data_IF_014903736544
#
_entry.id   IF_014903736544
#
_cell.length_a   1.000
_cell.length_b   1.000
_cell.length_c   1.000
_cell.angle_alpha   90.00
_cell.angle_beta   90.00
_cell.angle_gamma   90.00
#
_symmetry.space_group_name_H-M   'P 1'
#
loop_
_entity.id
_entity.type
_entity.pdbx_description
1 polymer ?
#
# COMPACT_ATOMS: atom_id res chain seq x y z
N UNK A 1 -0.23 13.10 -0.36
CA UNK A 1 -0.77 13.19 1.12
C UNK A 1 0.35 12.39 2.11
N UNK A 2 1.05 13.36 3.12
CA UNK A 2 1.86 12.94 3.76
C UNK A 2 1.93 11.59 4.30
N UNK A 3 2.31 10.47 4.54
CA UNK A 3 2.70 9.31 4.65
C UNK A 3 2.15 9.53 6.16
N UNK A 4 2.18 10.10 7.16
CA UNK A 4 1.88 10.27 8.59
C UNK A 4 0.73 10.61 8.66
N UNK A 5 -0.46 11.32 7.43
CA UNK A 5 -1.84 11.56 7.62
C UNK A 5 -2.05 10.31 6.75
N UNK A 6 -1.37 9.34 6.31
CA UNK A 6 -1.96 8.32 5.20
C UNK A 6 -2.07 7.12 6.47
N UNK A 7 -0.85 6.85 7.32
CA UNK A 7 -1.48 6.29 8.53
C UNK A 7 -2.26 6.82 9.72
N UNK A 8 -2.82 7.72 9.95
CA UNK A 8 -3.52 8.09 11.19
C UNK A 8 -5.15 7.50 10.37
N UNK A 9 -5.22 8.16 8.55
CA UNK A 9 -6.62 7.63 8.18
C UNK A 9 -6.35 6.34 8.23
N UNK A 10 -5.89 5.65 8.27
CA UNK A 10 -6.05 4.04 7.75
C UNK A 10 -6.16 3.37 9.61
N UNK A 11 -5.75 3.85 10.58
CA UNK A 11 -5.86 3.59 11.90
C UNK A 11 -6.90 4.32 11.91
N UNK A 12 -7.04 5.32 12.00
CA UNK A 12 -8.91 5.64 12.57
C UNK A 12 -9.69 5.03 11.34
N UNK A 13 -9.63 4.70 10.33
CA UNK A 13 -10.63 3.68 9.70
C UNK A 13 -10.82 2.27 10.73
N UNK A 14 -9.62 1.59 10.94
CA UNK A 14 -9.55 0.64 11.67
C UNK A 14 -10.27 0.45 12.74
N UNK A 15 -9.98 1.39 13.40
CA UNK A 15 -11.20 1.63 14.75
C UNK A 15 -12.58 2.21 14.91
N UNK A 16 -13.30 2.60 13.53
CA UNK A 16 -14.46 2.29 13.21
C UNK A 16 -15.29 1.53 12.62
N UNK A 17 -13.99 0.18 11.97
CA UNK A 17 -14.32 -0.39 11.25
C UNK A 17 -14.24 -2.07 12.47
N UNK A 18 -14.19 -1.71 14.11
CA UNK A 18 -14.29 -2.53 14.96
C UNK A 18 -16.20 -2.75 14.94
N UNK A 19 -15.68 -4.40 15.01
CA UNK A 19 -17.04 -5.22 15.36
C UNK A 19 -18.42 -5.15 14.15
N UNK A 20 -17.73 -4.59 12.83
CA UNK A 20 -18.21 -4.79 11.46
C UNK A 20 -17.81 -5.73 10.81
N UNK A 21 -18.17 -6.12 9.44
CA UNK A 21 -17.81 -7.14 8.41
C UNK A 21 -17.72 -5.59 7.13
N UNK A 22 -15.84 -5.54 6.62
CA UNK A 22 -15.93 -4.64 5.74
C UNK A 22 -15.47 -5.52 4.56
N UNK A 23 -15.36 -4.80 3.63
CA UNK A 23 -15.22 -4.91 2.56
C UNK A 23 -14.38 -3.71 1.55
N UNK A 24 -13.32 -4.41 1.49
CA UNK A 24 -12.42 -3.03 1.03
C UNK A 24 -11.74 -3.48 -0.93
N UNK A 25 -11.88 -2.77 -1.22
CA UNK A 25 -11.41 -2.71 -2.61
C UNK A 25 -10.20 -1.54 -3.05
N UNK A 26 -9.22 -1.90 -3.27
CA UNK A 26 -8.20 -0.40 -3.13
C UNK A 26 -7.00 -0.71 -4.61
N UNK A 27 -6.55 -0.25 -4.94
CA UNK A 27 -5.61 -0.17 -6.05
C UNK A 27 -4.34 -0.02 -5.55
N UNK A 28 -4.07 0.09 -3.70
CA UNK A 28 -3.06 -0.02 -3.12
C UNK A 28 -2.76 -0.93 -2.80
N UNK A 29 -1.60 -1.71 -2.54
CA UNK A 29 -1.40 -3.28 -2.23
C UNK A 29 -1.51 -2.86 -0.39
N UNK A 30 -1.01 -1.86 -0.14
CA UNK A 30 -0.34 -1.51 1.69
C UNK A 30 -1.81 -1.19 1.75
N UNK A 31 -3.08 -0.92 1.41
CA UNK A 31 -4.32 -0.88 1.77
C UNK A 31 -4.94 -1.78 2.35
N UNK A 32 -4.71 -3.33 1.78
CA UNK A 32 -4.98 -4.69 1.24
C UNK A 32 -4.07 -5.09 2.48
N UNK A 33 -2.55 -5.38 2.94
CA UNK A 33 -1.61 -5.71 3.72
C UNK A 33 -1.93 -5.76 5.54
N UNK A 34 -3.02 -5.17 5.94
CA UNK A 34 -3.60 -5.00 6.82
C UNK A 34 -4.96 -6.08 6.92
N UNK A 35 -5.72 -6.22 5.62
CA UNK A 35 -6.66 -7.19 6.21
C UNK A 35 -6.83 -8.46 6.81
N UNK A 36 -7.68 -8.90 7.51
CA UNK A 36 -7.83 -10.46 7.97
C UNK A 36 -7.96 -11.72 7.24
N UNK A 37 -8.46 -11.23 6.20
CA UNK A 37 -8.52 -11.90 4.82
C UNK A 37 -8.12 -10.71 3.42
N UNK A 38 -7.30 -11.59 2.14
CA UNK A 38 -7.39 -10.73 0.82
C UNK A 38 -7.54 -12.02 0.06
N UNK A 39 -8.73 -11.20 -0.75
CA UNK A 39 -9.11 -12.09 -2.59
C UNK A 39 -8.85 -11.63 -3.46
N UNK A 40 -7.65 -12.13 -4.27
CA UNK A 40 -7.32 -12.08 -5.01
C UNK A 40 -8.22 -12.25 -6.88
N UNK A 41 -8.94 -11.72 -7.25
CA UNK A 41 -9.56 -12.09 -8.29
C UNK A 41 -8.83 -11.87 -9.64
N UNK A 42 -9.64 -12.50 -10.91
CA UNK A 42 -8.94 -12.92 -11.98
C UNK A 42 -10.09 -13.44 -12.95
N UNK A 43 -10.40 -12.18 -14.05
CA UNK A 43 -11.58 -13.42 -14.71
C UNK A 43 -12.84 -13.37 -14.25
N UNK A 44 -13.18 -12.37 -12.98
CA UNK A 44 -14.67 -13.30 -12.41
C UNK A 44 -13.92 -14.14 -11.75
N UNK A 45 -13.14 -14.71 -11.23
CA UNK A 45 -12.82 -16.36 -10.83
C UNK A 45 -11.76 -15.34 -9.77
N UNK A 46 -12.33 -16.52 -7.82
CA UNK A 46 -10.74 -16.13 -7.20
C UNK A 46 -9.65 -17.05 -7.31
N UNK A 47 -8.54 -16.52 -7.63
CA UNK A 47 -7.41 -16.76 -8.09
C UNK A 47 -6.45 -17.51 -6.94
N UNK A 48 -6.64 -16.68 -5.13
CA UNK A 48 -5.93 -16.72 -4.36
C UNK A 48 -6.73 -16.34 -3.31
N UNK A 49 -6.28 -16.39 -2.12
CA UNK A 49 -6.91 -16.18 -0.79
C UNK A 49 -6.04 -16.57 0.18
N UNK A 50 -6.40 -15.36 1.66
CA UNK A 50 -5.26 -15.78 2.56
C UNK A 50 -5.32 -14.34 3.06
N UNK A 51 -4.40 -14.83 4.28
CA UNK A 51 -3.55 -13.43 5.03
C UNK A 51 -2.44 -12.54 4.09
N UNK A 52 -2.04 -12.05 3.99
CA UNK A 52 -0.59 -10.92 3.11
C UNK A 52 0.20 -12.12 3.56
N UNK A 53 0.51 -12.66 4.61
CA UNK A 53 1.59 -13.43 5.14
C UNK A 53 1.71 -14.87 4.55
N UNK A 54 0.46 -15.40 4.28
CA UNK A 54 0.36 -16.68 3.42
C UNK A 54 0.40 -16.37 2.10
N UNK A 55 0.07 -15.66 1.79
CA UNK A 55 0.05 -15.12 -0.05
C UNK A 55 1.42 -14.68 -0.17
N UNK A 56 2.27 -14.03 0.72
CA UNK A 56 3.36 -13.77 0.04
C UNK A 56 4.36 -14.59 0.56
N UNK A 57 4.07 -16.34 1.29
CA UNK A 57 4.36 -16.75 1.39
C UNK A 57 4.26 -17.67 -0.02
N UNK A 58 3.48 -17.98 -0.84
CA UNK A 58 2.81 -18.82 -1.83
C UNK A 58 3.27 -18.54 -3.15
N UNK A 59 4.29 -17.32 -3.09
CA UNK A 59 4.71 -16.02 -4.38
C UNK A 59 3.82 -16.25 -5.37
N UNK A 60 3.03 -16.31 -5.61
CA UNK A 60 1.58 -15.85 -6.61
C UNK A 60 1.67 -14.48 -6.73
N UNK A 61 0.20 -14.40 -7.52
CA UNK A 61 -0.02 -13.04 -7.97
C UNK A 61 -0.27 -11.90 -7.36
N UNK A 62 -0.59 -12.37 -5.98
CA UNK A 62 -0.33 -11.07 -4.80
C UNK A 62 0.98 -10.90 -4.66
N UNK A 63 1.85 -11.43 -4.95
CA UNK A 63 3.23 -11.67 -4.36
C UNK A 63 4.10 -10.49 -5.22
N UNK A 64 3.91 -10.56 -6.83
CA UNK A 64 4.72 -10.09 -8.00
C UNK A 64 3.85 -8.78 -7.65
N UNK A 65 2.81 -8.84 -7.53
CA UNK A 65 2.11 -7.45 -7.72
C UNK A 65 2.54 -6.72 -6.46
N UNK A 66 2.58 -7.09 -5.22
CA UNK A 66 3.37 -6.31 -4.30
C UNK A 66 4.64 -5.69 -4.29
N UNK A 67 5.28 -6.90 -4.66
CA UNK A 67 7.00 -6.46 -4.84
C UNK A 67 7.24 -5.27 -5.85
N UNK A 68 6.31 -5.61 -6.84
CA UNK A 68 5.92 -3.95 -7.99
C UNK A 68 5.62 -3.22 -7.51
N UNK A 69 4.22 -3.10 -6.80
CA UNK A 69 4.24 -1.69 -6.30
C UNK A 69 4.99 -1.31 -5.05
N UNK A 70 5.85 -2.15 -4.53
CA UNK A 70 6.26 -1.50 -3.44
C UNK A 70 7.78 -1.15 -3.76
N UNK A 71 7.96 -1.17 -5.18
CA UNK A 71 9.51 -0.94 -5.75
C UNK A 71 9.60 0.82 -6.57
N UNK A 72 7.56 0.61 -7.12
CA UNK A 72 7.60 1.66 -7.67
C UNK A 72 7.49 3.07 -6.73
N UNK A 73 6.70 2.74 -5.24
CA UNK A 73 6.45 3.42 -4.02
C UNK A 73 7.94 3.88 -3.72
N UNK A 74 8.93 2.93 -3.61
CA UNK A 74 10.72 3.29 -2.77
C UNK A 74 11.03 4.32 -4.26
N UNK A 75 11.07 4.28 -5.65
CA UNK A 75 11.32 4.85 -6.40
C UNK A 75 10.80 6.41 -6.86
N UNK A 76 9.32 6.42 -6.37
CA UNK A 76 8.99 7.31 -6.30
C UNK A 76 9.49 8.39 -4.96
N UNK A 77 9.46 8.10 -4.12
CA UNK A 77 9.70 8.59 -2.91
C UNK A 77 11.29 8.99 -2.99
N UNK A 78 12.44 8.09 -3.60
CA UNK A 78 13.91 8.67 -3.78
C UNK A 78 13.46 9.52 -4.53
N UNK A 79 12.69 9.83 -5.86
CA UNK A 79 13.27 10.94 -6.63
C UNK A 79 12.87 12.28 -6.40
N UNK A 80 11.47 11.94 -5.36
CA UNK A 80 11.16 12.91 -4.54
C UNK A 80 12.29 13.60 -3.67
N UNK A 81 12.64 12.83 -2.93
CA UNK A 81 14.32 13.39 -2.28
C UNK A 81 14.80 13.92 -3.31
N UNK A 82 15.66 13.39 -4.17
CA UNK A 82 16.39 14.21 -5.08
C UNK A 82 16.36 15.31 -5.67
N UNK A 83 14.50 15.68 -6.31
CA UNK A 83 14.04 17.13 -6.42
C UNK A 83 14.14 18.13 -5.37
N UNK A 84 13.75 17.69 -4.15
CA UNK A 84 13.97 18.78 -2.91
C UNK A 84 15.09 18.70 -2.74
N UNK A 85 16.55 18.65 -4.06
CA UNK A 85 17.90 18.96 -2.67
C UNK A 85 18.08 20.09 -3.95
N UNK A 86 17.47 20.82 -4.88
CA UNK A 86 17.60 21.57 -5.46
C UNK A 86 17.61 23.43 -4.91
N UNK A 87 16.08 23.46 -4.21
CA UNK A 87 16.09 25.14 -3.38
C UNK A 87 17.02 25.49 -2.41
N UNK A 88 17.80 25.35 -2.53
CA UNK A 88 19.44 25.84 -1.21
C UNK A 88 20.34 26.53 -2.40
N UNK A 89 20.21 27.38 -3.40
CA UNK A 89 21.25 28.59 -3.49
C UNK A 89 20.09 29.61 -4.11
N UNK A 90 20.54 30.50 -3.57
CA UNK A 90 20.38 32.03 -3.75
C UNK A 90 18.92 32.92 -2.89
N UNK A 91 19.37 33.34 -2.17
CA UNK A 91 19.81 34.64 -1.35
C UNK A 91 20.23 35.31 -0.41
N UNK A 92 21.40 35.34 -0.26
CA UNK A 92 22.66 36.02 0.33
C UNK A 92 23.11 37.40 -0.74
N UNK A 93 21.60 38.68 -0.95
CA UNK A 93 22.91 39.84 -0.94
C UNK A 93 22.13 41.19 -0.81
#
# INVERSE_FOLDING_TARGET
VDAETEEHILENMQNVRQGKTNIITAHRMSAVSHADMIIVMDEGTIIERGTHHELMNLKGWYYDTYQSQALHEKIASSLDELAKGDDNDGTKS
#
